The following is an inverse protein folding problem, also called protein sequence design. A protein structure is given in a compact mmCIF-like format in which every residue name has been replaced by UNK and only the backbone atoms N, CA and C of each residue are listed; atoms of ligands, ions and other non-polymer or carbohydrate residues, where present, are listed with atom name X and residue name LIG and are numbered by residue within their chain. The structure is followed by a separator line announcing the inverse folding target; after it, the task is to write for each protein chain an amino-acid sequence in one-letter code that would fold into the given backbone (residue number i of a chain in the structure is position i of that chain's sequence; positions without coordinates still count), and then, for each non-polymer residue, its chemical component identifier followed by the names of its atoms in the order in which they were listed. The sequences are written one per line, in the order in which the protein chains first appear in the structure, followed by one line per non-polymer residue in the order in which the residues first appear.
data_IF_984957451640
#
_entry.id   IF_984957451640
#
_cell.length_a   1.000
_cell.length_b   1.000
_cell.length_c   1.000
_cell.angle_alpha   90.00
_cell.angle_beta   90.00
_cell.angle_gamma   90.00
#
_symmetry.space_group_name_H-M   'P 1'
#
loop_
_entity.id
_entity.type
_entity.pdbx_description
1 polymer ?
#
# COMPACT_ATOMS: atom_id res chain seq x y z
N UNK A 1 -9.42 -7.25 -0.22
CA UNK A 1 -8.55 -6.83 0.61
C UNK A 1 -8.23 -7.34 1.65
N UNK A 2 -7.07 -7.48 2.05
CA UNK A 2 -6.08 -7.95 2.59
C UNK A 2 -4.80 -7.58 3.59
N UNK A 3 -4.35 -8.14 4.53
CA UNK A 3 -2.59 -7.66 5.20
C UNK A 3 -1.56 -7.04 4.81
N UNK A 4 -1.36 -8.07 3.46
CA UNK A 4 -0.56 -8.63 2.71
C UNK A 4 -0.81 -7.35 1.73
N UNK A 5 -1.98 -6.94 0.76
CA UNK A 5 -2.18 -5.82 0.36
C UNK A 5 -1.88 -4.12 0.38
N UNK A 6 -2.10 -4.76 2.07
CA UNK A 6 -2.05 -3.28 2.77
C UNK A 6 -0.69 -3.08 2.97
N UNK A 7 0.25 -4.11 3.57
CA UNK A 7 1.62 -3.94 3.30
C UNK A 7 1.94 -3.65 2.33
N UNK A 8 1.68 -3.90 1.06
CA UNK A 8 1.82 -3.49 -0.41
C UNK A 8 1.77 -1.80 -0.10
N UNK A 9 0.61 -1.26 -0.35
CA UNK A 9 0.45 -0.06 -0.14
C UNK A 9 1.26 0.66 0.79
N UNK A 10 1.92 0.47 1.90
CA UNK A 10 2.37 1.01 2.97
C UNK A 10 3.54 1.23 2.34
N UNK A 11 4.42 -0.12 1.46
CA UNK A 11 5.39 0.23 0.92
C UNK A 11 6.09 1.15 -0.43
N UNK A 12 4.29 0.97 -1.07
CA UNK A 12 4.33 2.21 -1.95
C UNK A 12 4.38 3.62 -1.69
N UNK A 13 3.72 3.70 -0.56
CA UNK A 13 3.32 4.87 -0.04
C UNK A 13 4.77 5.87 0.52
N UNK A 14 5.40 4.46 1.37
CA UNK A 14 7.18 5.04 1.75
C UNK A 14 7.68 5.22 0.81
N UNK A 15 8.04 4.28 -0.18
CA UNK A 15 9.11 4.39 -1.36
C UNK A 15 8.65 5.76 -2.24
N UNK A 16 7.31 6.05 -2.67
CA UNK A 16 6.86 6.69 -3.56
C UNK A 16 7.39 6.38 -4.94
N UNK A 17 7.41 5.12 -5.09
CA UNK A 17 7.84 4.56 -6.56
C UNK A 17 7.27 3.09 -6.22
N UNK A 18 6.52 2.43 -7.62
CA UNK A 18 6.34 1.17 -7.81
C UNK A 18 7.56 0.25 -8.20
N UNK A 19 8.44 0.83 -8.74
CA UNK A 19 8.93 0.02 -9.04
C UNK A 19 10.29 -0.85 -7.64
N UNK A 20 10.62 0.57 -6.96
CA UNK A 20 11.31 0.50 -5.68
C UNK A 20 10.79 -0.26 -4.83
N UNK A 21 9.11 -0.19 -4.78
CA UNK A 21 8.35 -0.79 -3.88
C UNK A 21 8.45 -2.35 -4.33
N UNK A 22 8.38 -2.51 -5.27
CA UNK A 22 8.03 -4.01 -5.89
C UNK A 22 9.48 -5.00 -5.83
N UNK A 23 10.81 -4.20 -5.88
CA UNK A 23 12.26 -4.67 -5.88
C UNK A 23 12.06 -5.06 -4.25
N UNK A 24 11.67 -4.09 -3.11
CA UNK A 24 11.88 -4.14 -1.73
C UNK A 24 10.82 -5.28 -1.31
N UNK A 25 9.64 -5.55 -2.10
CA UNK A 25 8.56 -6.71 -2.09
C UNK A 25 9.31 -7.80 -2.63
N UNK A 26 9.96 -7.79 -2.98
CA UNK A 26 10.82 -9.53 -4.36
C UNK A 26 9.46 -9.67 -4.62
N UNK A 27 8.43 -8.74 -5.35
CA UNK A 27 7.47 -9.11 -6.46
C UNK A 27 8.00 -8.30 -7.57
N UNK A 28 7.15 -8.41 -8.83
CA UNK A 28 7.42 -7.93 -9.95
C UNK A 28 6.52 -6.76 -10.05
N UNK A 29 7.12 -5.61 -10.82
CA UNK A 29 5.85 -4.38 -10.91
C UNK A 29 4.68 -4.79 -11.15
N UNK A 30 4.48 -4.82 -12.09
CA UNK A 30 3.30 -5.54 -12.82
C UNK A 30 1.99 -6.00 -11.76
N UNK A 31 2.96 -7.24 -10.75
CA UNK A 31 1.96 -7.68 -10.09
C UNK A 31 1.80 -6.41 -9.28
N UNK A 32 2.35 -5.86 -8.50
CA UNK A 32 2.27 -4.65 -7.28
C UNK A 32 1.16 -3.85 -7.91
N UNK A 33 1.25 -3.48 -9.64
CA UNK A 33 0.49 -2.16 -9.97
C UNK A 33 -0.96 -3.08 -9.99
N UNK A 34 -0.95 -4.18 -10.38
CA UNK A 34 -2.46 -4.89 -10.70
C UNK A 34 -3.22 -4.88 -9.07
N UNK A 35 -2.39 -5.46 -8.17
CA UNK A 35 -2.94 -5.92 -6.94
C UNK A 35 -3.31 -3.89 -5.95
N UNK A 36 -2.78 -3.46 -6.72
CA UNK A 36 -2.84 -1.70 -5.55
C UNK A 36 -4.44 -1.11 -6.69
N UNK A 37 -4.45 -1.24 -7.94
CA UNK A 37 -5.43 -1.06 -9.02
C UNK A 37 -7.08 -2.03 -8.47
N UNK A 38 -6.82 -3.33 -8.10
CA UNK A 38 -7.30 -3.97 -8.12
C UNK A 38 -8.09 -3.72 -6.24
N UNK A 39 -7.26 -2.99 -5.40
CA UNK A 39 -8.08 -2.37 -4.06
C UNK A 39 -8.69 -1.56 -4.45
N UNK A 40 -7.93 0.06 -5.42
CA UNK A 40 -8.64 0.72 -5.83
C UNK A 40 -9.70 0.54 -5.53
N UNK A 41 -9.78 -0.04 -6.59
CA UNK A 41 -11.44 -0.14 -7.59
C UNK A 41 -12.14 -1.24 -6.40
N UNK A 42 -11.73 -2.08 -5.44
CA UNK A 42 -12.69 -2.29 -3.80
C UNK A 42 -13.04 -1.68 -3.41
N UNK A 43 -12.46 -0.40 -3.26
CA UNK A 43 -12.72 0.82 -2.26
C UNK A 43 -13.60 2.05 -3.09
N UNK A 44 -13.29 1.79 -4.32
CA UNK A 44 -14.27 2.88 -4.93
C UNK A 44 -13.36 4.43 -5.00
N UNK A 45 -12.00 4.36 -4.91
CA UNK A 45 -11.86 5.60 -4.57
C UNK A 45 -9.73 5.13 -5.51
N UNK A 46 -9.55 6.47 -5.52
CA UNK A 46 -7.90 6.89 -5.88
C UNK A 46 -7.13 7.02 -4.72
N UNK A 47 -6.09 5.97 -4.80
CA UNK A 47 -5.02 6.04 -3.83
C UNK A 47 -3.90 6.74 -3.79
N UNK A 48 -3.50 7.15 -5.16
CA UNK A 48 -2.45 7.77 -5.20
C UNK A 48 -2.41 8.45 -6.56
N UNK A 49 -1.80 10.07 -6.49
CA UNK A 49 -1.53 11.03 -7.33
C UNK A 49 -0.24 10.69 -7.99
N UNK A 50 -0.38 10.64 -9.33
CA UNK A 50 1.13 9.64 -10.29
C UNK A 50 1.17 10.91 -11.23
N UNK A 51 0.70 12.58 -10.94
CA UNK A 51 1.38 13.53 -11.77
C UNK A 51 1.82 14.45 -11.09
N UNK A 52 3.02 14.49 -11.73
CA UNK A 52 4.48 15.63 -11.06
C UNK A 52 5.74 14.38 -10.77
N UNK A 53 6.09 14.93 -9.63
CA UNK A 53 7.54 14.12 -9.11
C UNK A 53 7.60 13.06 -8.67
N UNK A 54 7.10 11.66 -8.97
CA UNK A 54 6.93 10.81 -8.60
C UNK A 54 4.68 10.18 -7.97
N UNK A 55 5.33 9.43 -6.96
CA UNK A 55 4.40 9.04 -6.31
C UNK A 55 3.77 10.12 -4.99
N UNK A 56 2.32 10.48 -4.79
CA UNK A 56 2.28 10.86 -3.73
C UNK A 56 0.72 10.04 -3.21
N UNK A 57 0.44 10.49 -2.01
CA UNK A 57 -0.98 9.77 -1.70
C UNK A 57 -2.05 11.13 -1.82
N UNK A 58 -3.57 10.63 -2.37
CA UNK A 58 -4.89 11.28 -2.46
C UNK A 58 -4.97 11.62 -0.64
N UNK A 59 -6.26 12.18 -0.53
CA UNK A 59 -7.07 12.55 0.89
C UNK A 59 -7.05 10.99 1.06
N UNK A 60 -7.41 10.07 0.46
CA UNK A 60 -8.30 8.62 0.74
C UNK A 60 -7.57 8.06 0.83
N UNK A 61 -6.07 7.73 0.04
CA UNK A 61 -4.67 7.37 0.48
C UNK A 61 -4.42 7.64 1.91
N UNK A 62 -4.04 8.99 2.13
CA UNK A 62 -3.49 9.69 3.33
C UNK A 62 -4.52 8.60 4.65
N UNK A 63 -5.74 8.68 4.49
CA UNK A 63 -6.73 7.71 4.97
C UNK A 63 -6.16 6.86 5.75
N UNK A 64 -5.83 5.94 3.93
CA UNK A 64 -5.97 4.28 4.58
C UNK A 64 -4.81 4.22 4.70
N UNK A 65 -3.52 4.82 4.71
CA UNK A 65 -2.31 4.68 5.54
C UNK A 65 -2.65 4.64 6.97
N UNK A 66 -3.34 5.68 7.38
CA UNK A 66 -3.67 5.39 9.09
C UNK A 66 -4.19 4.59 9.34
N UNK A 67 -5.22 4.09 8.75
CA UNK A 67 -6.03 2.61 9.15
C UNK A 67 -5.25 1.76 8.70
N UNK A 68 -4.27 1.48 7.58
CA UNK A 68 -3.49 0.32 7.42
C UNK A 68 -2.30 -0.08 8.39
N UNK A 69 -2.09 1.15 8.88
CA UNK A 69 -0.96 1.36 9.88
C UNK A 69 -1.63 0.90 11.08
N UNK A 70 -2.70 0.88 11.51
CA UNK A 70 -3.31 0.53 12.49
C UNK A 70 -3.63 -1.16 12.61
N UNK A 71 -3.87 -1.96 11.12
CA UNK A 71 -3.97 -2.78 11.30
C UNK A 71 -2.76 -3.91 11.22
N UNK A 72 -1.91 -3.30 10.37
CA UNK A 72 -0.43 -4.03 10.40
C UNK A 72 0.22 -4.06 12.15
N UNK A 73 0.24 -3.02 12.97
CA UNK A 73 0.48 -3.26 14.30
C UNK A 73 -0.46 -3.79 14.60
N UNK A 74 -1.34 -3.92 14.91
CA UNK A 74 -2.02 -4.73 15.60
C UNK A 74 -1.71 -6.67 15.48
N UNK A 75 -1.64 -6.67 14.12
CA UNK A 75 -1.18 -8.38 13.09
C UNK A 75 0.45 -8.53 14.09
N UNK A 76 1.15 -7.69 14.21
CA UNK A 76 2.74 -7.55 15.04
C UNK A 76 2.52 -7.83 15.74
N UNK A 77 1.85 -6.99 16.56
CA UNK A 77 1.24 -7.19 18.40
C UNK A 77 0.79 -8.46 18.77
N UNK A 78 -0.17 -9.21 17.72
CA UNK A 78 -0.83 -10.61 17.75
C UNK A 78 0.16 -11.64 17.75
N UNK A 79 1.37 -11.06 16.88
CA UNK A 79 2.59 -12.56 16.92
C UNK A 79 3.38 -12.43 17.73
N UNK A 80 3.75 -11.28 18.51
CA UNK A 80 4.43 -10.72 19.56
C UNK A 80 3.90 -11.05 20.65
N UNK A 81 2.77 -11.45 21.01
CA UNK A 81 2.18 -11.77 21.98
C UNK A 81 2.32 -13.23 22.16
N UNK A 82 2.05 -14.29 21.38
CA UNK A 82 2.28 -15.09 21.57
C UNK A 82 3.47 -16.39 21.62
#
# INVERSE_FOLDING_TARGET
MDLRVLRYFLTVAKEQSFTKAAKQLHITQPTLSRQLAALEAELGVTLFDRGGHGITLTNEGILLKRRALEMVDLEDKIASEF
#
